data_IF_488349321257
#
_entry.id   IF_488349321257
#
_cell.length_a   1.000
_cell.length_b   1.000
_cell.length_c   1.000
_cell.angle_alpha   90.00
_cell.angle_beta   90.00
_cell.angle_gamma   90.00
#
_symmetry.space_group_name_H-M   'P 1'
#
loop_
_entity.id
_entity.type
_entity.pdbx_description
1 polymer ?
#
# COMPACT_ATOMS: atom_id res chain seq x y z
N UNK A 1 -8.13 -32.72 -38.26
CA UNK A 1 -9.36 -31.82 -37.97
C UNK A 1 -8.84 -31.64 -36.10
N UNK A 2 -8.51 -32.56 -35.84
CA UNK A 2 -8.47 -32.98 -34.41
C UNK A 2 -7.24 -32.08 -33.40
N UNK A 3 -6.39 -32.11 -34.52
CA UNK A 3 -4.60 -31.86 -34.24
C UNK A 3 -4.47 -29.87 -34.07
N UNK A 4 -5.93 -29.60 -34.74
CA UNK A 4 -5.54 -28.12 -35.32
C UNK A 4 -6.20 -27.84 -33.82
N UNK A 5 -7.06 -28.49 -33.44
CA UNK A 5 -8.35 -28.07 -32.36
C UNK A 5 -7.24 -27.94 -31.23
N UNK A 6 -7.15 -29.24 -31.04
CA UNK A 6 -5.62 -29.46 -29.65
C UNK A 6 -4.47 -28.36 -29.89
N UNK A 7 -3.96 -27.78 -31.02
CA UNK A 7 -2.98 -26.88 -31.35
C UNK A 7 -3.66 -25.60 -30.47
N UNK A 8 -4.94 -25.29 -31.16
CA UNK A 8 -5.73 -24.68 -30.85
C UNK A 8 -5.60 -24.00 -29.29
N UNK A 9 -6.38 -25.42 -28.95
CA UNK A 9 -6.41 -25.30 -26.93
C UNK A 9 -5.24 -25.40 -26.31
N UNK A 10 -4.43 -25.50 -26.51
CA UNK A 10 -2.57 -25.47 -26.09
C UNK A 10 -2.54 -23.95 -26.17
N UNK A 11 -2.29 -22.94 -27.09
CA UNK A 11 -2.18 -21.98 -27.36
C UNK A 11 -3.02 -21.37 -26.46
N UNK A 12 -4.27 -21.68 -26.49
CA UNK A 12 -5.25 -20.88 -25.58
C UNK A 12 -5.00 -20.93 -23.78
N UNK A 13 -3.73 -21.88 -23.56
CA UNK A 13 -3.75 -22.64 -22.54
C UNK A 13 -2.23 -21.74 -22.08
N UNK A 14 -1.93 -21.70 -22.87
CA UNK A 14 -0.55 -20.73 -22.66
C UNK A 14 -0.57 -19.84 -22.55
N UNK A 15 -1.40 -18.76 -23.30
CA UNK A 15 -1.92 -17.17 -22.93
C UNK A 15 -2.97 -17.24 -21.60
N UNK A 16 -3.37 -18.02 -21.49
CA UNK A 16 -4.47 -18.24 -19.93
C UNK A 16 -3.03 -18.05 -18.98
N UNK A 17 -2.31 -18.94 -18.62
CA UNK A 17 -1.35 -19.13 -18.16
C UNK A 17 0.11 -17.54 -18.24
N UNK A 18 -0.20 -17.58 -18.78
CA UNK A 18 0.71 -15.90 -19.21
C UNK A 18 0.14 -14.76 -18.04
N UNK A 19 -1.30 -14.77 -18.44
CA UNK A 19 -1.94 -13.83 -18.36
C UNK A 19 -2.50 -13.64 -16.85
N UNK A 20 -2.07 -15.25 -16.12
CA UNK A 20 -2.60 -15.33 -14.80
C UNK A 20 -1.57 -14.50 -13.92
N UNK A 21 -0.37 -15.44 -14.73
CA UNK A 21 1.08 -14.96 -13.90
C UNK A 21 1.59 -13.17 -14.18
N UNK A 22 1.16 -12.43 -14.97
CA UNK A 22 1.28 -11.37 -14.58
C UNK A 22 0.13 -10.89 -13.72
N UNK A 23 -0.92 -11.03 -13.40
CA UNK A 23 -1.93 -10.48 -12.54
C UNK A 23 -1.38 -11.23 -11.37
N UNK A 24 -0.95 -12.22 -11.24
CA UNK A 24 0.11 -12.57 -9.58
C UNK A 24 0.96 -11.57 -9.38
N UNK A 25 1.67 -11.30 -10.24
CA UNK A 25 2.65 -10.34 -10.12
C UNK A 25 2.18 -8.80 -9.70
N UNK A 26 1.08 -8.28 -10.41
CA UNK A 26 0.79 -7.07 -10.32
C UNK A 26 -0.12 -6.53 -9.08
N UNK A 27 -1.23 -8.21 -8.76
CA UNK A 27 -1.42 -8.14 -7.54
C UNK A 27 -0.43 -8.38 -6.18
N UNK A 28 0.62 -9.08 -6.08
CA UNK A 28 1.68 -8.70 -5.47
C UNK A 28 2.31 -7.71 -5.09
N UNK A 29 2.39 -6.43 -6.05
CA UNK A 29 3.20 -5.15 -6.25
C UNK A 29 1.80 -4.23 -5.46
N UNK A 30 0.22 -4.60 -5.71
CA UNK A 30 -0.61 -4.03 -5.28
C UNK A 30 -0.95 -4.29 -3.77
N UNK A 31 -0.46 -5.22 -3.57
CA UNK A 31 -0.47 -5.96 -1.87
C UNK A 31 0.74 -5.31 -1.38
N UNK A 32 2.28 -5.13 -1.63
CA UNK A 32 3.15 -4.50 -1.09
C UNK A 32 2.81 -3.00 -0.65
N UNK A 33 2.48 -2.88 0.49
CA UNK A 33 2.81 -1.56 1.25
C UNK A 33 3.91 -0.57 0.23
N UNK A 34 3.34 0.64 -0.07
CA UNK A 34 4.79 1.75 -0.38
C UNK A 34 5.25 2.29 0.58
N UNK A 35 6.42 1.91 0.14
CA UNK A 35 7.62 2.36 1.78
C UNK A 35 7.39 3.89 2.01
N UNK A 36 7.31 3.78 3.20
CA UNK A 36 7.06 5.16 4.13
C UNK A 36 8.88 5.76 3.71
N UNK A 37 8.55 7.45 2.91
CA UNK A 37 9.73 8.32 2.42
C UNK A 37 10.51 8.41 3.99
N UNK A 38 12.25 8.61 3.90
CA UNK A 38 12.92 8.24 4.55
C UNK A 38 12.05 9.29 6.06
N UNK A 39 12.05 10.98 5.26
CA UNK A 39 11.48 11.62 5.93
C UNK A 39 10.58 12.19 7.16
N UNK A 40 9.35 10.84 6.63
CA UNK A 40 8.38 10.67 7.33
C UNK A 40 8.69 9.85 8.63
N UNK A 41 9.78 8.76 8.56
CA UNK A 41 10.05 7.57 9.45
C UNK A 41 10.76 8.49 10.07
N UNK A 42 12.06 9.25 9.77
CA UNK A 42 13.00 10.14 10.86
C UNK A 42 11.39 11.16 11.48
N UNK A 43 10.80 11.96 10.96
CA UNK A 43 9.78 12.68 11.73
C UNK A 43 9.00 11.97 12.89
N UNK A 44 8.54 11.03 12.52
CA UNK A 44 7.52 9.63 13.36
C UNK A 44 8.47 9.46 14.40
N UNK A 45 9.54 9.26 14.40
CA UNK A 45 10.59 8.55 15.25
C UNK A 45 11.19 9.76 16.12
N UNK A 46 11.23 11.24 15.48
CA UNK A 46 11.69 12.55 16.44
C UNK A 46 10.66 12.78 17.16
N UNK A 47 9.48 12.44 17.27
CA UNK A 47 7.82 12.88 17.92
C UNK A 47 7.66 11.76 18.61
N UNK A 48 7.97 10.59 18.37
CA UNK A 48 7.90 9.34 19.55
C UNK A 48 8.54 9.68 20.60
N UNK A 49 10.19 10.04 20.63
CA UNK A 49 11.24 10.78 21.81
C UNK A 49 10.51 11.68 21.85
N UNK A 50 9.83 12.37 22.00
CA UNK A 50 8.87 13.58 23.01
C UNK A 50 8.22 13.06 24.03
N UNK A 51 8.15 13.83 24.82
CA UNK A 51 6.95 13.37 25.98
C UNK A 51 5.27 14.20 25.68
N UNK A 52 4.42 13.42 25.37
CA UNK A 52 3.47 13.67 24.60
C UNK A 52 2.80 14.72 26.24
N UNK A 53 1.94 15.87 25.75
CA UNK A 53 1.04 16.37 26.67
C UNK A 53 0.16 16.04 26.31
N UNK A 54 -0.56 15.80 27.44
CA UNK A 54 -2.27 16.00 27.18
C UNK A 54 -3.17 17.33 27.03
N UNK A 55 -3.88 17.37 26.16
CA UNK A 55 -4.54 18.78 26.32
C UNK A 55 -5.75 18.97 26.44
N UNK A 56 -6.48 18.07 26.11
CA UNK A 56 -8.09 17.29 26.25
C UNK A 56 -8.88 17.96 25.45
N UNK A 57 -9.37 18.44 25.21
CA UNK A 57 -10.34 19.59 23.91
C UNK A 57 -9.69 20.51 23.14
N UNK A 58 -10.73 20.72 22.39
CA UNK A 58 -10.15 21.91 21.54
C UNK A 58 -10.15 23.29 22.73
N UNK A 59 -11.28 23.38 23.34
CA UNK A 59 -11.18 24.41 24.27
C UNK A 59 -10.06 24.69 24.76
N UNK A 60 -9.49 23.19 25.59
CA UNK A 60 -8.46 23.69 26.32
C UNK A 60 -7.43 23.67 25.82
N UNK A 61 -7.45 23.27 24.95
CA UNK A 61 -5.86 23.96 23.64
C UNK A 61 -6.47 25.08 23.56
N UNK A 62 -7.14 26.22 23.06
CA UNK A 62 -7.21 27.07 22.99
C UNK A 62 -7.11 28.14 23.73
N UNK A 63 -7.50 27.44 25.58
CA UNK A 63 -7.32 28.51 26.83
C UNK A 63 -5.62 28.09 26.64
N UNK A 64 -4.67 27.26 26.71
CA UNK A 64 -3.74 27.03 27.13
C UNK A 64 -2.47 28.22 26.21
N UNK A 65 -2.77 28.26 24.74
CA UNK A 65 -2.59 29.15 24.02
C UNK A 65 -3.09 30.41 23.94
N UNK A 66 -4.05 30.75 24.70
CA UNK A 66 -4.41 32.45 24.01
C UNK A 66 -4.96 32.68 22.86
N UNK A 67 -5.48 31.16 22.44
CA UNK A 67 -6.26 31.21 20.89
C UNK A 67 -7.72 31.32 21.02
N UNK A 68 -7.95 32.88 21.33
CA UNK A 68 -9.55 33.56 21.27
C UNK A 68 -9.27 33.78 22.76
#
# INVERSE_FOLDING_TARGET
MDTVTINNVYTLLQEMNHRLKAIEIEIQELMEEPELRPEYVEKAKKIMKQKPIHIGTVEDFDKRYGLK
#
